data_IF_689519431684
#
_entry.id   IF_689519431684
#
_cell.length_a   1.000
_cell.length_b   1.000
_cell.length_c   1.000
_cell.angle_alpha   90.00
_cell.angle_beta   90.00
_cell.angle_gamma   90.00
#
_symmetry.space_group_name_H-M   'P 1'
#
loop_
_entity.id
_entity.type
_entity.pdbx_description
1 polymer ?
#
# COMPACT_ATOMS: atom_id res chain seq x y z
N UNK A 1 25.93 13.67 -5.12
CA UNK A 1 25.68 12.10 -5.09
C UNK A 1 26.36 11.61 -3.71
N UNK A 2 28.14 11.77 -3.86
CA UNK A 2 28.90 11.31 -2.86
C UNK A 2 28.29 11.10 -1.40
N UNK A 3 28.43 11.76 -0.83
CA UNK A 3 27.72 12.06 0.27
C UNK A 3 26.84 11.22 0.67
N UNK A 4 25.52 11.14 -0.16
CA UNK A 4 24.36 10.15 -0.18
C UNK A 4 24.74 8.77 0.20
N UNK A 5 25.46 8.60 -1.22
CA UNK A 5 25.73 6.94 -1.35
C UNK A 5 26.63 6.67 -0.21
N UNK A 6 27.97 7.47 0.26
CA UNK A 6 28.42 7.04 1.58
C UNK A 6 27.75 6.84 3.18
N UNK A 7 26.82 6.80 2.79
CA UNK A 7 25.89 6.92 4.03
C UNK A 7 24.88 5.66 3.92
N UNK A 8 24.04 5.97 2.47
CA UNK A 8 23.10 5.07 2.48
C UNK A 8 23.39 3.67 1.15
N UNK A 9 24.48 4.12 0.82
CA UNK A 9 25.19 3.29 0.01
C UNK A 9 24.53 2.53 -1.19
N UNK A 10 23.52 3.78 -2.02
CA UNK A 10 22.30 3.82 -3.04
C UNK A 10 22.84 5.00 -3.81
N UNK A 11 22.20 4.86 -4.92
CA UNK A 11 21.78 6.08 -5.86
C UNK A 11 21.02 7.23 -5.28
N UNK A 12 20.86 7.97 -5.54
CA UNK A 12 19.46 8.98 -5.63
C UNK A 12 18.55 9.24 -6.94
N UNK A 13 17.26 8.98 -6.46
CA UNK A 13 16.49 9.50 -7.63
C UNK A 13 16.00 11.14 -6.93
N UNK A 14 16.00 12.23 -8.26
CA UNK A 14 15.22 13.42 -7.43
C UNK A 14 14.02 13.28 -8.78
N UNK A 15 12.75 13.68 -8.08
CA UNK A 15 11.53 13.90 -9.00
C UNK A 15 10.93 14.86 -8.59
N UNK A 16 10.09 15.55 -10.11
CA UNK A 16 9.07 16.89 -9.67
C UNK A 16 8.23 16.38 -8.10
N UNK A 17 8.28 17.57 -7.57
CA UNK A 17 7.32 17.31 -6.52
C UNK A 17 5.94 16.64 -7.31
N UNK A 18 5.03 15.80 -6.61
CA UNK A 18 3.71 15.55 -7.39
C UNK A 18 2.18 15.40 -6.38
N UNK A 19 1.46 16.72 -6.41
CA UNK A 19 0.36 17.14 -5.68
C UNK A 19 -0.75 15.73 -5.61
N UNK A 20 -1.35 16.62 -4.61
CA UNK A 20 -2.66 15.36 -4.57
C UNK A 20 -2.42 14.59 -3.70
N UNK A 21 -3.40 13.19 -3.10
CA UNK A 21 -3.53 12.36 -2.23
C UNK A 21 -2.71 11.21 -1.98
N UNK A 22 -2.32 10.70 -1.18
CA UNK A 22 -1.41 9.34 -1.16
C UNK A 22 -2.74 7.92 -1.31
N UNK A 23 -2.24 7.35 -1.80
CA UNK A 23 -2.91 6.13 -2.48
C UNK A 23 -2.03 5.19 -2.28
N UNK A 24 -2.51 4.05 -1.52
CA UNK A 24 -2.24 2.62 -1.28
C UNK A 24 -2.99 1.41 -1.82
N UNK A 25 -2.31 1.07 -3.31
CA UNK A 25 -3.22 -0.29 -3.67
C UNK A 25 -2.11 -1.44 -3.61
N UNK A 26 -3.39 -2.34 -2.33
CA UNK A 26 -2.88 -3.50 -1.91
C UNK A 26 -3.29 -4.51 -2.56
N UNK A 27 -2.21 -6.08 -2.88
CA UNK A 27 -2.94 -7.05 -3.60
C UNK A 27 -2.44 -8.46 -2.84
N UNK A 28 -3.32 -9.47 -2.65
CA UNK A 28 -2.70 -10.54 -1.76
C UNK A 28 -3.81 -11.61 -3.12
N UNK A 29 -2.92 -12.01 -3.27
CA UNK A 29 -2.99 -13.30 -4.39
C UNK A 29 -3.72 -14.75 -3.86
N UNK A 30 -5.05 -14.67 -3.33
CA UNK A 30 -5.54 -15.40 -1.98
C UNK A 30 -5.67 -16.84 -2.76
N UNK A 31 -5.78 -16.68 -3.95
CA UNK A 31 -5.70 -18.04 -5.15
C UNK A 31 -4.74 -18.09 -6.18
N UNK A 32 -3.94 -19.04 -6.69
CA UNK A 32 -3.12 -19.06 -7.88
C UNK A 32 -3.54 -17.73 -9.14
N UNK A 33 -5.01 -17.64 -9.52
CA UNK A 33 -5.88 -16.69 -10.37
C UNK A 33 -6.21 -15.57 -9.77
N UNK A 34 -5.72 -15.04 -8.82
CA UNK A 34 -6.34 -14.53 -8.61
C UNK A 34 -6.08 -12.79 -9.08
N UNK A 35 -6.62 -12.11 -10.03
CA UNK A 35 -6.04 -11.34 -10.71
C UNK A 35 -6.40 -9.65 -10.22
N UNK A 36 -6.09 -8.50 -11.24
CA UNK A 36 -6.08 -7.08 -10.63
C UNK A 36 -7.48 -6.61 -10.10
N UNK A 37 -8.72 -7.20 -10.14
CA UNK A 37 -9.83 -7.19 -9.41
C UNK A 37 -9.88 -7.28 -8.04
N UNK A 38 -8.85 -7.87 -7.43
CA UNK A 38 -8.76 -8.20 -5.84
C UNK A 38 -7.66 -7.03 -5.18
N UNK A 39 -7.49 -5.98 -6.24
CA UNK A 39 -6.64 -4.95 -6.01
C UNK A 39 -7.78 -4.31 -4.87
N UNK A 40 -7.21 -3.70 -3.58
CA UNK A 40 -7.53 -2.78 -2.59
C UNK A 40 -7.03 -1.49 -2.64
N UNK A 41 -7.55 0.08 -3.30
CA UNK A 41 -7.08 0.52 -3.66
C UNK A 41 -7.83 1.76 -2.54
N UNK A 42 -7.11 2.20 -1.52
CA UNK A 42 -7.48 3.28 -0.53
C UNK A 42 -7.00 4.34 -0.80
N UNK A 43 -7.01 5.77 -0.76
CA UNK A 43 -6.64 6.84 0.09
C UNK A 43 -6.28 6.75 1.53
N UNK A 44 -5.44 6.94 1.75
CA UNK A 44 -4.94 6.97 3.05
C UNK A 44 -4.15 8.74 3.71
N UNK A 45 -5.59 9.23 4.88
CA UNK A 45 -5.23 10.23 5.33
C UNK A 45 -4.44 10.33 6.39
N UNK A 46 -3.15 10.68 6.10
CA UNK A 46 -1.93 10.61 7.30
C UNK A 46 -2.30 12.43 7.90
N UNK A 47 -2.88 13.14 7.14
CA UNK A 47 -2.77 14.39 7.55
C UNK A 47 -1.85 15.63 7.31
N UNK A 48 -0.77 14.78 6.63
CA UNK A 48 0.38 15.43 5.64
C UNK A 48 0.54 15.12 4.17
N UNK A 49 1.27 15.99 3.51
CA UNK A 49 1.50 15.30 2.49
C UNK A 49 1.89 14.20 1.86
N UNK A 50 2.69 13.30 2.70
CA UNK A 50 3.43 12.46 2.23
C UNK A 50 3.53 11.70 4.01
N UNK A 51 3.66 10.65 3.61
CA UNK A 51 3.90 9.53 5.11
C UNK A 51 4.90 9.59 5.48
N UNK A 52 5.95 10.15 6.71
CA UNK A 52 7.54 10.46 6.99
C UNK A 52 7.39 9.00 7.88
N UNK A 53 8.32 8.89 7.82
CA UNK A 53 9.56 7.63 8.92
C UNK A 53 8.57 8.00 10.24
N UNK A 54 8.41 9.30 10.78
CA UNK A 54 8.20 9.82 12.39
C UNK A 54 6.68 9.15 12.20
N UNK A 55 5.87 9.28 11.35
CA UNK A 55 4.26 8.81 10.63
C UNK A 55 4.28 7.43 11.04
N UNK A 56 5.70 6.74 10.69
CA UNK A 56 5.48 4.93 10.61
C UNK A 56 5.89 4.88 11.84
N UNK A 57 6.93 5.06 12.66
CA UNK A 57 6.97 5.05 14.01
C UNK A 57 6.08 5.43 15.05
N UNK A 58 5.47 6.29 14.59
CA UNK A 58 4.20 6.92 15.68
C UNK A 58 3.22 5.65 15.69
N UNK A 59 3.14 4.79 14.30
CA UNK A 59 2.09 4.08 13.76
C UNK A 59 2.83 2.32 14.60
N UNK A 60 3.86 2.27 14.21
CA UNK A 60 4.50 0.32 14.39
C UNK A 60 5.81 0.69 15.21
N UNK A 61 6.30 1.82 15.87
CA UNK A 61 7.60 1.92 16.51
C UNK A 61 7.28 1.88 17.83
N UNK A 62 8.35 2.05 18.64
CA UNK A 62 8.33 2.83 20.09
C UNK A 62 7.52 3.39 20.51
N UNK A 63 7.56 4.48 20.09
CA UNK A 63 6.09 5.57 20.11
C UNK A 63 4.82 5.06 19.72
N UNK A 64 4.43 3.99 18.96
CA UNK A 64 3.09 3.35 18.53
C UNK A 64 2.95 2.63 19.69
N UNK A 65 3.67 1.80 20.45
CA UNK A 65 3.08 0.85 21.17
C UNK A 65 3.24 1.82 22.52
N UNK A 66 3.58 2.76 22.90
CA UNK A 66 3.73 4.01 24.14
C UNK A 66 2.66 4.43 24.04
N UNK A 67 1.55 4.43 22.69
CA UNK A 67 0.44 5.36 22.54
C UNK A 67 -0.54 4.29 22.89
N UNK A 68 -0.02 2.94 22.14
CA UNK A 68 -1.49 1.61 22.46
C UNK A 68 -1.42 1.82 23.94
N UNK A 69 -0.31 1.09 24.62
CA UNK A 69 -0.52 1.38 26.32
C UNK A 69 -0.79 2.54 26.71
N UNK A 70 -0.85 4.16 26.31
CA UNK A 70 -1.72 4.79 26.76
C UNK A 70 -3.08 5.25 26.41
N UNK A 71 -3.45 4.20 25.33
CA UNK A 71 -5.26 4.12 25.06
C UNK A 71 -5.15 5.32 24.03
N UNK A 72 -4.09 6.19 23.48
CA UNK A 72 -4.06 7.59 22.75
C UNK A 72 -4.11 6.96 20.99
N UNK A 73 -3.92 5.77 20.65
CA UNK A 73 -3.14 5.18 19.76
C UNK A 73 -4.50 5.52 18.65
N UNK A 74 -4.54 5.77 17.07
CA UNK A 74 -5.03 6.22 16.42
C UNK A 74 -4.65 6.16 14.94
N UNK A 75 -5.82 5.15 14.05
CA UNK A 75 -4.76 4.77 12.55
C UNK A 75 -5.72 6.32 11.88
N UNK A 76 -4.95 5.76 10.60
CA UNK A 76 -4.86 7.05 9.85
C UNK A 76 -6.46 6.12 9.02
N UNK A 77 -7.23 7.42 8.54
CA UNK A 77 -8.49 7.10 7.87
C UNK A 77 -8.17 6.28 6.37
N UNK A 78 -9.26 5.11 5.89
CA UNK A 78 -8.96 4.72 4.55
C UNK A 78 -10.40 4.95 3.93
N UNK A 79 -10.27 5.76 2.69
CA UNK A 79 -11.20 5.95 1.93
C UNK A 79 -10.95 4.82 0.83
N UNK A 80 -12.32 4.43 0.45
CA UNK A 80 -12.24 3.55 -0.76
C UNK A 80 -11.42 4.53 -2.28
N UNK A 81 -10.84 4.73 -3.41
CA UNK A 81 -10.60 5.42 -4.11
C UNK A 81 -11.83 5.60 -5.28
N UNK A 82 -12.13 4.34 -5.01
CA UNK A 82 -13.37 4.18 -6.03
C UNK A 82 -14.78 5.01 -5.70
N UNK A 83 -14.67 5.06 -4.31
CA UNK A 83 -15.98 6.03 -3.74
C UNK A 83 -16.32 7.58 -4.37
N UNK A 84 -14.84 8.13 -4.14
CA UNK A 84 -14.88 9.34 -4.35
C UNK A 84 -14.31 9.75 -5.69
N UNK A 85 -12.91 8.97 -6.15
CA UNK A 85 -12.50 9.14 -7.21
C UNK A 85 -12.40 7.76 -8.57
N UNK A 86 -13.52 7.49 -8.76
CA UNK A 86 -13.28 6.60 -9.87
C UNK A 86 -13.18 6.46 -11.04
N UNK A 87 -12.53 7.23 -11.49
CA UNK A 87 -11.47 7.42 -13.02
C UNK A 87 -10.18 6.90 -12.16
N UNK A 88 -9.79 7.63 -11.49
CA UNK A 88 -8.51 7.05 -10.51
C UNK A 88 -8.16 5.50 -10.07
N UNK A 89 -9.54 5.33 -9.53
CA UNK A 89 -9.02 3.90 -9.30
C UNK A 89 -9.34 2.94 -10.45
N UNK A 90 -9.61 3.18 -11.59
CA UNK A 90 -9.61 2.27 -13.39
C UNK A 90 -8.56 2.77 -14.11
N UNK A 91 -8.00 3.96 -13.63
CA UNK A 91 -6.39 4.23 -13.94
C UNK A 91 -5.32 3.66 -13.11
N UNK A 92 -5.53 3.38 -11.88
CA UNK A 92 -4.43 2.24 -11.03
C UNK A 92 -4.82 1.32 -11.31
N UNK A 93 -5.88 0.44 -11.78
CA UNK A 93 -6.34 -0.82 -11.58
C UNK A 93 -5.42 -1.25 -13.06
N UNK A 94 -5.29 -0.36 -14.22
CA UNK A 94 -4.38 -0.28 -15.21
C UNK A 94 -3.59 -0.16 -15.60
N UNK A 95 -2.81 0.52 -14.63
CA UNK A 95 -1.50 0.30 -14.40
C UNK A 95 -0.76 -1.04 -13.22
N UNK A 96 -1.47 -1.29 -12.63
CA UNK A 96 -1.13 -2.36 -11.45
C UNK A 96 -1.29 -3.57 -12.77
N UNK A 97 -1.84 -4.05 -13.67
CA UNK A 97 -2.31 -4.87 -14.07
C UNK A 97 -1.29 -4.88 -15.60
N UNK A 98 -0.78 -3.77 -16.29
CA UNK A 98 0.85 -3.56 -16.58
C UNK A 98 1.77 -3.75 -15.98
N UNK A 99 2.02 -3.93 -14.43
CA UNK A 99 2.88 -3.99 -13.61
C UNK A 99 3.16 -5.78 -13.68
N UNK A 100 1.63 -6.08 -12.98
CA UNK A 100 1.65 -7.65 -13.15
C UNK A 100 2.40 -8.50 -14.61
N UNK A 101 1.63 -8.10 -15.60
CA UNK A 101 2.03 -8.48 -16.80
C UNK A 101 3.34 -8.68 -17.53
N UNK A 102 3.83 -7.14 -16.94
CA UNK A 102 5.55 -6.87 -17.61
C UNK A 102 6.49 -7.14 -16.39
N UNK A 103 6.12 -6.67 -15.03
CA UNK A 103 7.61 -7.13 -14.09
C UNK A 103 7.07 -8.37 -13.43
N UNK A 104 6.14 -9.36 -13.65
CA UNK A 104 5.86 -10.60 -12.73
C UNK A 104 5.35 -10.41 -11.80
N UNK A 105 4.87 -9.52 -10.82
CA UNK A 105 4.00 -8.81 -9.94
C UNK A 105 3.13 -9.82 -9.22
N UNK A 106 3.34 -10.62 -8.50
CA UNK A 106 2.30 -12.05 -8.00
C UNK A 106 2.38 -11.99 -6.64
N UNK A 107 1.63 -12.62 -6.40
CA UNK A 107 1.14 -14.00 -4.47
C UNK A 107 1.11 -11.97 -3.78
N UNK A 108 1.90 -11.19 -3.24
CA UNK A 108 1.55 -10.22 -2.20
C UNK A 108 2.71 -9.10 -2.85
N UNK A 109 1.92 -7.81 -3.07
CA UNK A 109 2.39 -6.28 -3.16
C UNK A 109 1.94 -5.32 -3.09
N UNK A 110 2.06 -3.91 -2.84
CA UNK A 110 1.50 -2.83 -2.42
C UNK A 110 2.00 -2.09 -4.00
N UNK A 111 1.45 -1.15 -4.31
CA UNK A 111 1.76 0.22 -5.14
C UNK A 111 1.22 1.55 -4.78
N UNK A 112 2.22 2.19 -4.35
CA UNK A 112 2.21 3.67 -4.16
C UNK A 112 2.07 4.83 -5.14
N UNK A 113 1.12 5.25 -4.87
CA UNK A 113 0.36 6.31 -6.12
C UNK A 113 -0.06 7.92 -5.27
N UNK A 114 0.47 8.71 -5.64
CA UNK A 114 -0.41 9.83 -5.89
C UNK A 114 -1.35 10.60 -7.04
N UNK A 115 -2.35 10.72 -6.40
CA UNK A 115 -4.06 11.08 -6.89
C UNK A 115 -4.36 12.72 -6.97
N UNK A 116 -4.16 13.59 -8.43
CA UNK A 116 -4.68 14.60 -8.16
C UNK A 116 -6.29 14.53 -8.38
N UNK A 117 -6.73 16.08 -7.74
CA UNK A 117 -8.66 16.38 -7.65
C UNK A 117 -8.62 16.24 -9.26
N UNK A 118 -8.17 16.00 -10.18
CA UNK A 118 -9.01 15.41 -11.29
C UNK A 118 -8.68 14.52 -12.10
N UNK A 119 -8.35 12.90 -10.90
CA UNK A 119 -7.95 11.78 -11.17
C UNK A 119 -6.26 11.67 -11.92
N UNK A 120 -5.88 12.88 -11.91
CA UNK A 120 -4.62 12.32 -12.41
C UNK A 120 -3.89 11.18 -11.50
N UNK A 121 -3.16 10.03 -12.03
CA UNK A 121 -2.70 9.19 -11.27
C UNK A 121 -0.95 9.15 -11.74
N UNK A 122 -0.34 9.46 -10.82
CA UNK A 122 1.13 9.43 -10.42
C UNK A 122 1.62 8.08 -10.01
N UNK A 123 2.44 7.06 -10.67
CA UNK A 123 2.90 6.18 -10.01
C UNK A 123 4.30 6.35 -9.05
N UNK A 124 3.99 6.36 -7.66
CA UNK A 124 5.88 6.76 -7.00
C UNK A 124 6.53 5.30 -6.50
N UNK A 125 6.00 4.09 -6.61
CA UNK A 125 6.59 2.87 -6.37
C UNK A 125 5.90 1.95 -5.73
N UNK A 126 6.41 0.76 -5.82
CA UNK A 126 5.86 -0.32 -5.98
C UNK A 126 6.36 -1.57 -4.58
N UNK A 127 6.24 -2.39 -3.83
CA UNK A 127 6.66 -3.07 -2.93
C UNK A 127 6.47 -4.56 -3.21
N UNK A 128 7.66 -5.56 -3.58
CA UNK A 128 6.98 -6.49 -3.55
C UNK A 128 7.16 -7.63 -2.13
N UNK A 129 7.66 -6.81 -1.05
CA UNK A 129 7.46 -7.53 0.42
C UNK A 129 6.96 -6.30 1.39
N UNK A 130 5.89 -6.24 1.27
CA UNK A 130 5.46 -4.83 2.25
C UNK A 130 5.15 -5.31 3.55
N UNK A 131 5.17 -4.59 4.55
CA UNK A 131 5.12 -4.78 5.79
C UNK A 131 3.61 -5.05 6.25
N UNK A 132 3.18 -5.81 6.01
CA UNK A 132 1.36 -6.94 6.05
C UNK A 132 0.57 -6.44 7.32
N UNK A 133 1.73 -6.68 8.83
CA UNK A 133 0.95 -5.78 9.50
C UNK A 133 0.32 -4.41 9.99
N UNK A 134 0.54 -3.58 9.06
CA UNK A 134 0.19 -2.45 8.99
C UNK A 134 -1.18 -2.60 8.57
N UNK A 135 -1.54 -1.07 9.07
CA UNK A 135 -3.18 -0.81 9.15
C UNK A 135 -3.79 -1.17 8.06
N UNK A 136 -3.34 -0.46 6.75
CA UNK A 136 -3.91 -0.56 5.39
C UNK A 136 -4.21 -1.96 5.26
N UNK A 137 -3.26 -2.75 5.24
CA UNK A 137 -2.93 -4.17 4.83
C UNK A 137 -4.26 -4.76 5.58
N UNK A 138 -3.68 -4.70 6.58
CA UNK A 138 -5.39 -5.69 7.40
C UNK A 138 -6.91 -4.81 6.98
N UNK A 139 -6.62 -3.28 6.84
CA UNK A 139 -7.87 -3.03 6.64
C UNK A 139 -8.52 -3.79 4.87
N UNK A 140 -7.32 -4.25 4.43
CA UNK A 140 -7.62 -3.82 2.77
C UNK A 140 -8.28 -5.86 2.94
N UNK A 141 -7.13 -6.74 4.14
CA UNK A 141 -7.96 -8.00 3.81
C UNK A 141 -9.43 -8.32 4.29
N UNK A 142 -9.48 -7.47 5.31
CA UNK A 142 -11.07 -7.23 5.41
C UNK A 142 -12.17 -6.74 4.64
N UNK A 143 -12.12 -6.39 4.60
CA UNK A 143 -12.73 -5.24 2.99
C UNK A 143 -12.77 -6.41 1.83
N UNK A 144 -11.98 -6.38 1.39
CA UNK A 144 -12.03 -7.43 0.15
C UNK A 144 -11.66 -9.17 0.71
N UNK A 145 -11.47 -9.69 1.38
CA UNK A 145 -11.36 -10.61 1.80
C UNK A 145 -12.40 -11.49 2.94
N UNK A 146 -12.84 -10.38 3.10
CA UNK A 146 -14.15 -10.76 4.69
C UNK A 146 -13.12 -11.47 5.69
N UNK A 147 -11.78 -11.71 5.87
CA UNK A 147 -10.59 -12.23 6.51
C UNK A 147 -9.78 -11.42 7.64
N UNK A 148 -9.49 -11.67 8.95
CA UNK A 148 -8.61 -11.16 9.42
C UNK A 148 -7.16 -11.41 8.65
N UNK A 149 -5.98 -11.02 9.08
CA UNK A 149 -4.66 -10.76 8.49
C UNK A 149 -4.12 -12.42 8.48
N UNK A 150 -4.30 -12.67 9.66
CA UNK A 150 -3.85 -14.55 10.00
C UNK A 150 -4.91 -15.11 8.98
N UNK A 151 -5.82 -15.14 9.10
CA UNK A 151 -6.48 -15.96 8.09
C UNK A 151 -6.71 -15.84 6.46
N UNK A 152 -6.36 -14.69 5.72
CA UNK A 152 -5.81 -14.69 4.60
C UNK A 152 -4.57 -14.71 4.40
N UNK A 153 -3.69 -14.87 5.10
CA UNK A 153 -2.22 -15.56 5.11
C UNK A 153 -2.08 -16.98 5.13
N UNK A 154 -3.19 -17.64 6.22
CA UNK A 154 -3.56 -19.48 5.92
C UNK A 154 -3.85 -19.95 4.93
N UNK A 155 -4.81 -18.94 4.46
CA UNK A 155 -5.59 -19.39 3.35
C UNK A 155 -4.67 -19.34 1.61
N UNK A 156 -3.52 -18.10 1.97
CA UNK A 156 -2.43 -17.72 0.70
C UNK A 156 -1.92 -18.72 1.13
N UNK A 157 -1.24 -19.61 2.14
CA UNK A 157 -0.28 -20.28 2.05
C UNK A 157 -0.75 -22.20 1.82
N UNK A 158 -2.06 -21.97 2.28
CA UNK A 158 -2.63 -23.29 1.36
C UNK A 158 -3.32 -23.64 0.57
N UNK A 159 -3.49 -22.21 -0.31
CA UNK A 159 -3.68 -22.28 -2.02
C UNK A 159 -2.46 -22.44 -2.42
N UNK A 160 -1.15 -22.08 -1.93
CA UNK A 160 -0.03 -22.62 -2.65
C UNK A 160 0.62 -23.91 -2.48
N UNK A 161 0.43 -24.88 -1.01
CA UNK A 161 0.86 -25.65 -0.91
C UNK A 161 -0.32 -26.88 -1.83
N UNK A 162 -1.19 -26.86 -2.08
CA UNK A 162 -2.20 -27.47 -2.62
C UNK A 162 -1.93 -27.42 -4.33
N UNK A 163 -1.42 -26.96 -4.84
CA UNK A 163 -1.18 -25.89 -6.27
C UNK A 163 0.15 -27.07 -6.52
#
# INVERSE_FOLDING_TARGET
>A
SRRVFDHYRDDVVVQPYVAGRNVRASFLGLKPDTGVEALGIAFVESGGDFQTMADSMALYGDSGQAARDAGTYAEPELEQAAASQPAADRAIRAIAQELIAGLGLKDVFSVDFRVEADDTVHLIEFEVCPGLPCFDFRDYCRRQWSMSLADAMAETATSRLKA
#
